data_IF_209368592603
#
_entry.id   IF_209368592603
#
_cell.length_a   1.000
_cell.length_b   1.000
_cell.length_c   1.000
_cell.angle_alpha   90.00
_cell.angle_beta   90.00
_cell.angle_gamma   90.00
#
_symmetry.space_group_name_H-M   'P 1'
#
loop_
_entity.id
_entity.type
_entity.pdbx_description
1 polymer ?
#
# COMPACT_ATOMS: atom_id res chain seq x y z
N UNK A 1 21.22 -14.04 6.24
CA UNK A 1 19.64 -14.28 6.99
C UNK A 1 18.91 -15.17 5.34
N UNK A 2 18.81 -16.38 5.58
CA UNK A 2 18.04 -17.01 4.84
C UNK A 2 16.70 -16.56 3.97
N UNK A 3 16.39 -16.95 3.07
CA UNK A 3 15.63 -16.45 2.05
C UNK A 3 14.19 -16.80 2.59
N UNK A 4 14.07 -17.89 3.56
CA UNK A 4 12.77 -17.62 4.77
C UNK A 4 12.15 -16.91 5.42
N UNK A 5 13.24 -16.26 5.94
CA UNK A 5 13.52 -14.93 6.25
C UNK A 5 12.25 -13.39 6.01
N UNK A 6 12.64 -13.39 4.58
CA UNK A 6 11.59 -12.84 3.90
C UNK A 6 10.74 -13.01 3.46
N UNK A 7 10.17 -14.16 3.29
CA UNK A 7 9.01 -15.04 2.87
C UNK A 7 8.40 -15.03 3.90
N UNK A 8 8.68 -14.99 5.32
CA UNK A 8 7.92 -15.15 6.86
C UNK A 8 7.63 -13.47 6.98
N UNK A 9 8.32 -12.44 6.24
CA UNK A 9 8.13 -11.08 6.68
C UNK A 9 6.74 -10.72 5.94
N UNK A 10 6.75 -11.18 4.31
CA UNK A 10 5.57 -10.86 3.47
C UNK A 10 4.28 -11.60 3.81
N UNK A 11 4.44 -13.04 4.55
CA UNK A 11 3.80 -13.32 4.71
C UNK A 11 2.41 -13.07 5.97
N UNK A 12 3.56 -12.33 6.81
CA UNK A 12 3.20 -11.71 7.94
C UNK A 12 2.33 -9.87 7.54
N UNK A 13 3.05 -9.49 6.80
CA UNK A 13 2.43 -8.22 6.16
C UNK A 13 1.20 -8.30 5.77
N UNK A 14 0.65 -10.01 4.85
CA UNK A 14 -0.19 -9.89 3.79
C UNK A 14 -1.57 -10.59 5.50
N UNK A 15 -0.91 -11.48 6.42
CA UNK A 15 -1.62 -11.32 7.65
C UNK A 15 -2.31 -9.95 8.17
N UNK A 16 -1.43 -9.22 8.60
CA UNK A 16 -1.93 -7.76 8.91
C UNK A 16 -2.64 -7.19 8.16
N UNK A 17 -2.62 -7.23 7.22
CA UNK A 17 -3.15 -6.24 6.31
C UNK A 17 -4.86 -6.44 6.28
N UNK A 18 -5.10 -8.52 5.67
CA UNK A 18 -6.14 -9.43 6.08
C UNK A 18 -6.76 -8.66 7.31
N UNK A 19 -6.13 -8.88 8.80
CA UNK A 19 -6.73 -8.02 9.79
C UNK A 19 -7.38 -6.42 9.73
N UNK A 20 -6.33 -5.95 9.23
CA UNK A 20 -6.74 -4.37 8.98
C UNK A 20 -8.40 -4.21 8.38
N UNK A 21 -9.93 -3.48 9.33
CA UNK A 21 -10.85 -2.95 9.17
C UNK A 21 -10.51 -2.26 7.38
N UNK A 22 -9.83 -1.35 7.39
CA UNK A 22 -9.64 -0.35 6.40
C UNK A 22 -8.54 -0.61 5.03
N UNK A 23 -7.63 -1.37 5.32
CA UNK A 23 -6.99 -2.38 4.42
C UNK A 23 -7.45 -3.38 3.48
N UNK A 24 -7.94 -4.30 3.98
CA UNK A 24 -8.41 -5.63 3.89
C UNK A 24 -9.37 -5.86 2.67
N UNK A 25 -10.27 -4.19 2.84
CA UNK A 25 -11.18 -4.21 1.78
C UNK A 25 -10.42 -3.98 0.00
N UNK A 26 -9.34 -3.16 0.17
CA UNK A 26 -8.19 -2.75 -0.91
C UNK A 26 -7.53 -4.19 -1.24
N UNK A 27 -7.24 -5.02 -0.57
CA UNK A 27 -6.09 -6.37 -0.90
C UNK A 27 -6.96 -7.53 -1.32
N UNK A 28 -8.50 -7.55 -1.51
CA UNK A 28 -9.04 -8.69 -1.96
C UNK A 28 -8.88 -8.55 -3.75
N UNK A 29 -7.91 -7.67 -4.16
CA UNK A 29 -7.87 -7.33 -5.42
C UNK A 29 -6.57 -6.46 -5.87
N UNK A 30 -5.86 -7.21 -6.99
CA UNK A 30 -5.04 -6.10 -7.36
C UNK A 30 -5.18 -4.94 -8.11
N UNK A 31 -6.67 -4.55 -8.66
CA UNK A 31 -6.92 -3.30 -9.09
C UNK A 31 -7.31 -2.61 -8.08
N UNK A 32 -8.07 -3.18 -7.06
CA UNK A 32 -8.05 -1.96 -5.82
C UNK A 32 -7.12 -1.55 -4.69
N UNK A 33 -6.21 -2.78 -4.56
CA UNK A 33 -4.76 -2.74 -4.60
C UNK A 33 -3.92 -1.43 -5.07
N UNK A 34 -4.14 -1.54 -6.40
CA UNK A 34 -3.41 -0.43 -6.75
C UNK A 34 -3.61 0.92 -6.84
N UNK A 35 -5.40 1.10 -7.25
CA UNK A 35 -5.87 2.25 -6.55
C UNK A 35 -5.80 3.09 -5.43
N UNK A 36 -5.30 1.73 -4.38
CA UNK A 36 -5.40 2.73 -3.01
C UNK A 36 -3.51 3.32 -2.96
N UNK A 37 -2.88 2.54 -3.50
CA UNK A 37 -1.19 2.59 -3.79
C UNK A 37 -1.32 4.20 -4.80
N UNK A 38 -2.14 4.50 -5.77
CA UNK A 38 -2.14 5.17 -6.52
C UNK A 38 -2.54 6.65 -5.51
N UNK A 39 -3.64 6.49 -5.21
CA UNK A 39 -4.50 7.57 -4.44
C UNK A 39 -3.18 8.21 -3.32
N UNK A 40 -2.73 7.55 -2.76
CA UNK A 40 -2.15 7.47 -1.79
C UNK A 40 -0.56 8.31 -2.22
N UNK A 41 -0.34 8.68 -3.07
CA UNK A 41 0.82 9.69 -3.42
C UNK A 41 0.33 11.36 -3.60
N UNK A 42 -1.02 11.40 -3.93
CA UNK A 42 -1.52 12.88 -4.37
C UNK A 42 -2.87 13.21 -2.62
N UNK A 43 -2.18 14.00 -2.36
CA UNK A 43 -2.62 14.31 -0.61
C UNK A 43 -4.10 15.21 -1.01
N UNK A 44 -3.87 15.61 -2.10
CA UNK A 44 -5.20 16.50 -2.43
C UNK A 44 -6.25 15.90 -3.44
N UNK A 45 -6.15 14.69 -3.51
CA UNK A 45 -6.54 13.45 -4.70
C UNK A 45 -5.91 13.87 -5.78
N UNK A 46 -7.06 13.09 -6.90
CA UNK A 46 -6.37 12.63 -8.46
C UNK A 46 -6.00 13.42 -8.84
N UNK A 47 -5.39 13.83 -10.00
CA UNK A 47 -4.98 15.28 -10.38
C UNK A 47 -5.95 15.60 -11.83
N UNK A 48 -6.62 14.28 -12.46
CA UNK A 48 -7.33 14.38 -13.59
C UNK A 48 -8.61 14.02 -13.25
N UNK A 49 -8.95 13.27 -12.14
CA UNK A 49 -10.31 13.46 -11.82
C UNK A 49 -10.74 11.48 -11.64
N UNK A 50 -11.72 11.07 -11.46
CA UNK A 50 -12.05 9.58 -10.76
C UNK A 50 -11.94 8.96 -12.06
N UNK A 51 -12.31 8.91 -13.23
CA UNK A 51 -12.44 8.55 -14.66
C UNK A 51 -11.00 8.13 -15.02
N UNK A 52 -9.88 8.66 -15.17
CA UNK A 52 -9.08 9.15 -15.60
C UNK A 52 -7.90 8.27 -14.40
N UNK A 53 -8.32 8.44 -13.07
CA UNK A 53 -7.52 7.69 -12.29
C UNK A 53 -7.55 6.38 -12.45
N UNK A 54 -8.63 5.68 -12.93
CA UNK A 54 -9.15 4.58 -12.80
C UNK A 54 -8.20 4.21 -14.43
N UNK A 55 -8.66 4.44 -15.01
CA UNK A 55 -7.98 4.29 -16.47
C UNK A 55 -6.25 4.34 -16.77
N UNK A 56 -5.40 4.58 -15.57
CA UNK A 56 -4.13 4.61 -15.43
C UNK A 56 -3.94 3.41 -14.68
N UNK A 57 -4.63 3.09 -14.37
CA UNK A 57 -4.39 1.35 -13.51
C UNK A 57 -3.55 0.36 -14.57
N UNK A 58 -2.73 -0.20 -14.07
CA UNK A 58 -2.41 -0.97 -14.87
C UNK A 58 -2.98 -2.66 -14.60
N UNK A 59 -3.10 -2.99 -13.69
CA UNK A 59 -4.00 -4.02 -13.27
C UNK A 59 -5.13 -4.72 -13.43
N UNK A 60 -5.96 -4.87 -14.75
CA UNK A 60 -7.30 -5.13 -15.14
C UNK A 60 -7.96 -6.27 -14.67
N UNK A 61 -7.89 -6.42 -12.98
CA UNK A 61 -8.52 -7.91 -13.00
C UNK A 61 -10.10 -7.42 -12.21
N UNK A 62 -10.44 -5.80 -12.43
CA UNK A 62 -11.65 -4.93 -12.56
C UNK A 62 -11.89 -4.37 -13.59
N UNK A 63 -12.68 -4.78 -14.39
CA UNK A 63 -13.15 -3.66 -15.60
C UNK A 63 -13.67 -2.47 -14.58
N UNK A 64 -13.27 -1.20 -15.89
CA UNK A 64 -13.78 -0.10 -15.06
C UNK A 64 -15.03 0.10 -14.34
N UNK A 65 -16.23 -0.68 -15.31
CA UNK A 65 -17.43 0.16 -14.33
C UNK A 65 -18.09 -0.84 -12.82
N UNK A 66 -16.73 -2.07 -12.66
CA UNK A 66 -16.87 -2.69 -11.62
C UNK A 66 -15.73 -1.59 -10.62
N UNK A 67 -14.47 -0.97 -10.87
CA UNK A 67 -13.81 -0.32 -9.82
C UNK A 67 -14.79 0.97 -9.80
N UNK A 68 -15.45 2.01 -10.75
CA UNK A 68 -16.67 3.00 -10.53
C UNK A 68 -17.34 2.19 -9.54
N UNK A 69 -17.86 1.37 -9.54
CA UNK A 69 -18.76 0.39 -8.25
C UNK A 69 -17.83 0.85 -7.03
N UNK A 70 -17.02 -0.29 -7.13
CA UNK A 70 -16.14 0.24 -5.62
C UNK A 70 -16.14 1.44 -4.94
N UNK A 71 -15.23 2.36 -5.91
CA UNK A 71 -15.17 3.41 -5.34
C UNK A 71 -16.02 4.12 -4.87
N UNK A 72 -17.12 3.72 -5.45
CA UNK A 72 -18.52 4.92 -5.16
C UNK A 72 -18.78 4.06 -3.93
N UNK A 73 -19.03 2.65 -3.42
CA UNK A 73 -19.02 2.33 -2.32
C UNK A 73 -18.45 2.85 -1.05
N UNK A 74 -17.15 2.86 -1.36
CA UNK A 74 -16.17 3.17 -0.27
C UNK A 74 -16.04 4.89 0.13
N UNK A 75 -16.61 5.52 -1.28
CA UNK A 75 -17.05 7.08 -0.55
C UNK A 75 -18.61 6.59 0.34
N UNK A 76 -19.48 6.01 -0.25
CA UNK A 76 -20.33 6.11 0.91
C UNK A 76 -19.82 5.31 2.06
N UNK A 77 -18.80 4.43 2.48
CA UNK A 77 -18.63 3.88 3.85
C UNK A 77 -17.37 5.10 4.39
N UNK A 78 -17.09 5.95 3.75
CA UNK A 78 -16.27 7.41 4.36
C UNK A 78 -15.05 7.09 4.29
N UNK A 79 -14.57 6.05 3.39
CA UNK A 79 -13.42 5.37 3.12
C UNK A 79 -11.94 6.47 1.93
N UNK A 80 -13.01 7.15 0.90
CA UNK A 80 -12.75 7.89 -0.02
C UNK A 80 -13.86 9.03 -0.15
N UNK A 81 -12.67 10.21 -0.53
CA UNK A 81 -13.61 11.38 -0.22
C UNK A 81 -13.52 11.94 -1.40
N UNK A 82 -14.36 12.39 -2.28
CA UNK A 82 -15.05 13.17 -3.07
C UNK A 82 -15.12 14.69 -3.33
N UNK A 83 -13.80 15.35 -4.07
CA UNK A 83 -14.09 16.63 -4.34
C UNK A 83 -15.08 17.20 -5.33
N UNK A 84 -15.62 17.60 -5.43
CA UNK A 84 -16.68 17.79 -6.38
C UNK A 84 -16.18 19.19 -7.50
N UNK A 85 -16.60 19.00 -8.75
CA UNK A 85 -16.15 19.99 -9.27
C UNK A 85 -17.45 20.70 -10.55
N UNK A 86 -17.35 21.43 -11.23
CA UNK A 86 -18.39 21.86 -12.11
C UNK A 86 -18.76 21.01 -13.55
N UNK A 87 -17.96 19.90 -13.74
CA UNK A 87 -18.05 18.48 -14.77
C UNK A 87 -17.76 17.99 -13.80
N UNK A 88 -18.68 16.88 -13.54
CA UNK A 88 -18.77 15.55 -12.87
C UNK A 88 -18.05 14.16 -13.25
N UNK A 89 -17.25 14.43 -14.82
CA UNK A 89 -16.01 13.70 -14.92
C UNK A 89 -14.47 14.09 -14.20
N UNK A 90 -14.62 15.25 -13.83
CA UNK A 90 -13.30 16.04 -13.03
C UNK A 90 -13.40 16.17 -11.69
N UNK A 91 -14.33 14.98 -11.20
CA UNK A 91 -14.52 15.33 -9.46
C UNK A 91 -13.18 14.38 -9.38
N UNK A 92 -12.50 14.72 -8.87
CA UNK A 92 -11.42 14.42 -7.76
C UNK A 92 -11.29 13.12 -6.95
N UNK A 93 -10.76 12.25 -6.55
CA UNK A 93 -10.62 11.06 -5.35
C UNK A 93 -9.75 11.45 -4.77
N UNK A 94 -9.87 11.49 -3.53
CA UNK A 94 -8.77 10.76 -2.06
C UNK A 94 -8.91 10.24 -1.45
N UNK A 95 -7.99 9.79 -0.67
CA UNK A 95 -8.63 8.73 0.67
C UNK A 95 -8.62 9.76 1.82
N UNK A 96 -9.77 8.95 2.93
CA UNK A 96 -9.47 9.62 4.06
C UNK A 96 -7.85 9.47 4.61
N UNK A 97 -7.89 10.06 5.90
CA UNK A 97 -6.60 10.81 6.47
C UNK A 97 -6.59 9.48 7.15
N UNK A 98 -7.13 8.49 7.48
CA UNK A 98 -6.87 7.16 8.79
C UNK A 98 -6.66 6.15 7.97
N UNK A 99 -7.63 6.05 6.50
CA UNK A 99 -7.31 5.35 5.51
C UNK A 99 -5.57 5.40 5.07
N UNK A 100 -5.03 6.36 4.68
CA UNK A 100 -4.01 6.93 4.40
C UNK A 100 -2.44 6.60 5.24
N UNK A 101 -3.14 6.94 6.38
CA UNK A 101 -2.16 7.06 7.69
C UNK A 101 -2.29 5.07 7.96
N UNK A 102 -2.88 4.93 7.85
CA UNK A 102 -2.90 3.28 8.21
C UNK A 102 -2.16 2.46 6.84
N UNK A 103 -2.32 2.95 5.97
CA UNK A 103 -1.47 2.37 4.38
C UNK A 103 0.18 2.60 4.99
N UNK A 104 0.51 3.77 5.08
CA UNK A 104 1.49 4.26 5.44
C UNK A 104 2.45 3.49 6.28
N UNK A 105 1.96 3.42 7.08
CA UNK A 105 2.27 2.80 9.06
C UNK A 105 2.29 1.38 8.38
N UNK A 106 1.63 0.78 7.75
CA UNK A 106 1.67 -0.83 7.21
C UNK A 106 3.08 -1.13 6.58
N UNK A 107 3.23 0.04 5.26
CA UNK A 107 4.19 -0.30 4.72
C UNK A 107 5.81 0.64 5.00
N UNK A 108 5.72 0.97 6.05
CA UNK A 108 6.52 1.59 7.18
C UNK A 108 7.19 0.61 7.80
N UNK A 109 6.54 -0.16 8.50
CA UNK A 109 6.86 -1.18 9.43
C UNK A 109 7.08 -2.49 8.07
N UNK A 110 6.81 -2.94 6.81
CA UNK A 110 7.29 -3.82 6.27
C UNK A 110 9.31 -3.54 5.52
N UNK A 111 8.67 -2.43 5.14
CA UNK A 111 9.67 -1.64 4.23
C UNK A 111 11.01 -1.73 5.69
N UNK A 112 11.03 -1.39 6.91
CA UNK A 112 11.79 -1.55 7.70
C UNK A 112 12.27 -2.42 8.06
N UNK A 113 11.55 -3.73 8.19
CA UNK A 113 12.00 -5.36 8.79
C UNK A 113 12.55 -5.72 7.36
N UNK A 114 12.24 -5.41 5.96
CA UNK A 114 13.06 -5.82 4.47
C UNK A 114 14.71 -5.39 4.89
N UNK A 115 14.63 -3.88 5.10
CA UNK A 115 15.67 -3.15 5.09
C UNK A 115 16.92 -3.55 6.39
N UNK A 116 15.93 -4.14 7.35
CA UNK A 116 16.87 -5.25 8.53
C UNK A 116 17.24 -6.44 7.95
N UNK A 117 16.29 -7.80 7.13
CA UNK A 117 16.66 -8.26 6.55
C UNK A 117 17.71 -8.19 5.55
N UNK A 118 17.45 -7.80 4.96
CA UNK A 118 18.84 -7.23 3.59
C UNK A 118 20.03 -6.60 4.32
N UNK A 119 20.15 -5.98 5.31
CA UNK A 119 21.51 -5.53 5.39
C UNK A 119 22.73 -6.66 5.59
N UNK A 120 23.46 -5.94 5.24
CA UNK A 120 25.24 -6.49 5.26
C UNK A 120 25.36 -7.04 6.65
N UNK A 121 25.70 -8.30 6.51
CA UNK A 121 25.79 -8.47 8.38
C UNK A 121 27.38 -7.93 8.71
N UNK A 122 27.76 -7.25 9.12
CA UNK A 122 29.13 -6.85 9.82
C UNK A 122 29.85 -8.19 9.91
N UNK A 123 30.96 -8.61 9.33
CA UNK A 123 31.66 -9.55 9.49
C UNK A 123 33.07 -8.83 10.69
N UNK A 124 32.27 -9.21 12.43
CA UNK A 124 33.38 -8.98 13.09
C UNK A 124 34.62 -9.50 12.96
N UNK A 125 35.50 -8.90 12.52
CA UNK A 125 36.75 -9.05 12.65
C UNK A 125 36.61 -10.79 13.99
N UNK A 126 36.74 -11.64 13.99
CA UNK A 126 37.37 -12.97 14.61
C UNK A 126 39.36 -12.59 15.45
N UNK A 127 39.50 -11.70 16.57
CA UNK A 127 40.75 -11.41 16.89
C UNK A 127 41.21 -13.34 17.21
N UNK A 128 41.83 -13.16 16.36
CA UNK A 128 42.95 -14.47 16.65
C UNK A 128 43.52 -13.88 18.57
N UNK A 129 43.10 -14.77 19.22
CA UNK A 129 43.71 -14.97 20.45
C UNK A 129 45.38 -15.81 20.31
N UNK A 130 46.48 -14.97 19.60
CA UNK A 130 47.47 -15.09 19.74
C UNK A 130 48.21 -15.81 21.14
N UNK A 131 48.20 -16.65 21.30
CA UNK A 131 48.64 -17.36 22.08
C UNK A 131 50.11 -17.10 22.59
N UNK A 132 50.64 -16.44 23.55
CA UNK A 132 52.23 -15.94 23.62
C UNK A 132 52.50 -16.79 24.66
N UNK A 133 53.22 -17.88 24.57
CA UNK A 133 54.08 -18.58 25.47
C UNK A 133 54.82 -17.67 26.48
#
# INVERSE_FOLDING_TARGET
>A
MTRDSLLALEIDFERQIYESKLLSLFRRSPSTWELLLHLAQFEEGSEDGVYNTLDRLRTRYLGNSAMLKFVRERRDDGLLLFTEHTKRSKWKVSLDAELRDALLLALEERNRGLGQALAPKEDKPQMSKQIIR
#
